data_IF_915476909722
#
_entry.id   IF_915476909722
#
_cell.length_a   1.000
_cell.length_b   1.000
_cell.length_c   1.000
_cell.angle_alpha   90.00
_cell.angle_beta   90.00
_cell.angle_gamma   90.00
#
_symmetry.space_group_name_H-M   'P 1'
#
loop_
_entity.id
_entity.type
_entity.pdbx_description
1 polymer ?
#
# COMPACT_ATOMS: atom_id res chain seq x y z
N UNK A 1 22.98 3.08 -7.38
CA UNK A 1 21.41 1.99 -6.69
C UNK A 1 20.48 2.36 -7.99
N UNK A 2 20.34 0.56 -8.07
CA UNK A 2 18.58 0.45 -9.21
C UNK A 2 18.16 0.65 -8.42
N UNK A 3 16.63 0.88 -8.86
CA UNK A 3 15.40 0.94 -8.29
C UNK A 3 14.97 -0.53 -9.40
N UNK A 4 14.68 -1.78 -8.68
CA UNK A 4 13.99 -2.97 -9.26
C UNK A 4 13.03 -3.29 -8.55
N UNK A 5 12.01 -4.22 -10.00
CA UNK A 5 10.81 -4.61 -9.57
C UNK A 5 10.51 -5.27 -8.58
N UNK A 6 10.10 -5.58 -7.28
CA UNK A 6 10.33 -6.58 -6.81
C UNK A 6 9.11 -7.71 -7.25
N UNK A 7 8.77 -8.35 -7.24
CA UNK A 7 7.85 -10.10 -7.71
C UNK A 7 6.41 -9.14 -7.75
N UNK A 8 6.23 -9.43 -8.57
CA UNK A 8 4.47 -9.02 -9.27
C UNK A 8 3.40 -9.61 -8.46
N UNK A 9 3.17 -9.61 -6.91
CA UNK A 9 2.11 -9.75 -6.22
C UNK A 9 0.72 -8.83 -6.09
N UNK A 10 -0.32 -9.36 -7.81
CA UNK A 10 -0.90 -7.64 -8.16
C UNK A 10 -1.24 -7.16 -7.19
N UNK A 11 -1.59 -7.14 -5.85
CA UNK A 11 -2.80 -6.77 -5.19
C UNK A 11 -2.56 -6.45 -3.95
N UNK A 12 -2.58 -5.20 -2.90
CA UNK A 12 -2.84 -4.65 -1.98
C UNK A 12 -4.39 -4.96 -1.17
N UNK A 13 -4.13 -6.01 -0.03
CA UNK A 13 -5.35 -5.67 0.48
C UNK A 13 -5.27 -4.66 1.51
N UNK A 14 -6.36 -3.75 1.88
CA UNK A 14 -6.30 -2.90 2.67
C UNK A 14 -7.89 -2.87 3.61
N UNK A 15 -7.73 -2.39 5.11
CA UNK A 15 -8.69 -2.77 5.63
C UNK A 15 -8.77 -1.71 6.98
N UNK A 16 -9.61 -0.57 6.79
CA UNK A 16 -9.72 0.59 7.75
C UNK A 16 -10.03 -0.13 9.00
N UNK A 17 -9.44 -0.33 10.55
CA UNK A 17 -9.06 -0.60 11.27
C UNK A 17 -9.85 0.57 12.67
N UNK A 18 -9.57 1.62 12.46
CA UNK A 18 -10.34 2.70 12.71
C UNK A 18 -10.31 4.09 11.79
N UNK A 19 -10.80 5.46 12.63
CA UNK A 19 -11.37 6.55 11.58
C UNK A 19 -12.06 6.48 10.55
N UNK A 20 -12.80 7.68 10.13
CA UNK A 20 -14.03 7.83 9.14
C UNK A 20 -14.11 6.51 8.53
N UNK A 21 -13.48 5.90 7.84
CA UNK A 21 -13.48 4.77 7.24
C UNK A 21 -13.70 3.47 7.52
N UNK A 22 -13.66 3.43 9.13
CA UNK A 22 -13.53 2.53 9.69
C UNK A 22 -14.81 0.99 9.28
N UNK A 23 -13.86 -0.30 8.73
CA UNK A 23 -15.29 -1.26 8.47
C UNK A 23 -14.63 -1.15 6.76
N UNK A 24 -14.17 -0.43 6.26
CA UNK A 24 -14.13 -0.17 4.84
C UNK A 24 -13.08 -1.64 4.72
N UNK A 25 -12.95 -2.41 3.25
CA UNK A 25 -11.58 -3.29 3.03
C UNK A 25 -12.01 -3.36 1.52
N UNK A 26 -10.51 -3.30 0.39
CA UNK A 26 -10.15 -3.00 -0.79
C UNK A 26 -9.04 -4.05 -1.02
N UNK A 27 -9.30 -4.69 -2.59
CA UNK A 27 -8.37 -5.25 -3.07
C UNK A 27 -8.35 -4.32 -3.66
N UNK A 28 -6.70 -3.94 -4.11
CA UNK A 28 -6.29 -2.69 -5.13
C UNK A 28 -4.98 -3.17 -5.65
N UNK A 29 -5.19 -3.22 -7.23
CA UNK A 29 -3.89 -3.60 -7.78
C UNK A 29 -2.43 -2.69 -7.32
N UNK A 30 -1.51 -2.67 -7.26
CA UNK A 30 -0.65 -2.59 -6.45
C UNK A 30 1.11 -2.34 -6.83
N UNK A 31 2.13 -1.90 -7.02
CA UNK A 31 3.28 -1.77 -7.61
C UNK A 31 3.97 -1.40 -6.30
N UNK A 32 5.07 -2.23 -5.95
CA UNK A 32 6.36 -2.78 -5.14
C UNK A 32 7.45 -2.38 -5.65
N UNK A 33 8.74 -1.91 -5.36
CA UNK A 33 9.69 -1.39 -5.70
C UNK A 33 10.87 -1.87 -4.44
N UNK A 34 11.83 -2.24 -4.47
CA UNK A 34 13.19 -2.50 -3.69
C UNK A 34 13.60 -1.10 -3.53
N UNK A 35 13.93 -0.23 -2.69
CA UNK A 35 14.65 1.00 -2.71
C UNK A 35 15.87 0.45 -2.12
N UNK A 36 16.20 -0.50 -1.02
CA UNK A 36 17.41 -0.78 -0.27
C UNK A 36 16.73 -2.62 0.35
N UNK A 37 17.67 -2.27 1.57
CA UNK A 37 17.63 -4.38 2.07
C UNK A 37 16.23 -3.76 3.09
N UNK A 38 15.64 -2.95 3.41
CA UNK A 38 14.87 -2.64 4.73
C UNK A 38 14.04 -1.75 4.03
N UNK A 39 14.34 -1.12 3.24
CA UNK A 39 13.24 0.18 2.37
C UNK A 39 12.71 -0.67 1.18
N UNK A 40 10.91 -0.43 1.06
CA UNK A 40 10.44 -0.49 -0.16
C UNK A 40 9.06 0.52 -0.42
N UNK A 41 8.84 1.11 -2.10
CA UNK A 41 8.00 1.88 -2.26
C UNK A 41 6.93 1.02 -2.41
N UNK A 42 5.92 1.52 -2.14
CA UNK A 42 4.21 1.12 -2.64
C UNK A 42 3.67 1.68 -3.30
N UNK A 43 2.92 1.80 -4.28
CA UNK A 43 1.81 2.58 -4.79
C UNK A 43 0.79 1.71 -4.92
N UNK A 44 -0.16 2.09 -4.83
CA UNK A 44 -1.52 1.44 -5.80
C UNK A 44 -2.65 2.76 -5.96
N UNK A 45 -3.56 2.41 -6.61
CA UNK A 45 -5.04 3.03 -6.83
C UNK A 45 -5.73 2.56 -6.68
N UNK A 46 -6.70 3.16 -6.09
CA UNK A 46 -8.43 2.78 -5.33
C UNK A 46 -8.92 2.41 -6.74
N UNK A 47 -9.77 1.34 -6.76
CA UNK A 47 -10.53 1.03 -7.47
C UNK A 47 -12.12 1.51 -7.83
N UNK A 48 -12.46 2.22 -6.59
CA UNK A 48 -14.00 2.62 -5.82
C UNK A 48 -14.26 3.70 -5.86
N UNK A 49 -12.74 5.07 -5.37
CA UNK A 49 -12.76 6.40 -5.42
C UNK A 49 -11.44 6.40 -6.15
N UNK A 50 -11.24 7.44 -6.58
CA UNK A 50 -10.32 8.70 -7.25
C UNK A 50 -9.01 9.33 -6.74
N UNK A 51 -8.72 8.04 -5.70
CA UNK A 51 -7.63 7.90 -4.89
C UNK A 51 -6.38 7.26 -5.67
N UNK A 52 -5.10 7.72 -5.30
CA UNK A 52 -3.95 7.21 -5.84
C UNK A 52 -2.86 7.63 -4.89
N UNK A 53 -1.93 6.62 -4.30
CA UNK A 53 -1.13 6.22 -3.10
C UNK A 53 0.53 6.04 -3.29
N UNK A 54 1.01 6.52 -2.93
CA UNK A 54 2.79 5.99 -2.46
C UNK A 54 3.68 6.80 -0.97
N UNK A 55 3.51 5.12 -0.63
CA UNK A 55 4.56 5.24 0.14
C UNK A 55 5.62 4.52 0.39
N UNK A 56 6.43 5.01 0.90
CA UNK A 56 7.64 4.45 1.56
C UNK A 56 7.62 3.80 2.73
N UNK A 57 8.02 2.55 2.99
CA UNK A 57 7.92 1.66 4.22
C UNK A 57 9.60 1.35 4.60
N UNK A 58 9.75 2.04 5.64
CA UNK A 58 11.02 1.54 6.40
C UNK A 58 10.96 0.51 7.77
N UNK A 59 11.52 -0.39 6.78
CA UNK A 59 11.08 -2.10 8.08
C UNK A 59 12.41 -2.30 9.12
N UNK A 60 12.86 -0.89 8.87
CA UNK A 60 14.06 -1.06 10.81
C UNK A 60 13.35 -0.21 11.21
N UNK A 61 12.77 0.85 10.95
CA UNK A 61 12.33 1.83 12.20
C UNK A 61 10.89 1.63 12.37
N UNK A 62 10.41 0.82 11.25
CA UNK A 62 9.01 -0.35 11.39
C UNK A 62 8.09 1.62 11.21
N UNK A 63 8.59 2.17 10.28
CA UNK A 63 7.47 3.44 10.08
C UNK A 63 7.10 3.59 8.53
N UNK A 64 5.99 4.29 8.10
CA UNK A 64 5.60 4.19 6.88
C UNK A 64 5.75 6.03 6.97
N UNK A 65 6.19 6.51 5.30
CA UNK A 65 5.87 8.17 4.87
C UNK A 65 5.77 8.16 3.88
N UNK A 66 4.26 8.77 3.03
CA UNK A 66 3.94 9.02 2.34
C UNK A 66 3.00 9.94 1.92
N UNK A 67 2.22 9.97 0.53
CA UNK A 67 1.24 10.87 0.05
C UNK A 67 0.35 10.18 -0.89
N UNK A 68 -1.17 10.62 -0.36
CA UNK A 68 -2.30 10.06 -1.05
C UNK A 68 -2.58 11.69 -1.94
N UNK A 69 -3.23 11.16 -3.47
CA UNK A 69 -3.75 12.29 -4.14
C UNK A 69 -4.50 11.55 -4.45
N UNK A 70 -5.58 12.55 -5.27
CA UNK A 70 -6.70 12.08 -6.13
C UNK A 70 -7.72 13.25 -5.99
N UNK A 71 -9.08 13.15 -6.85
CA UNK A 71 -10.10 13.45 -6.56
C UNK A 71 -11.38 13.49 -5.47
N UNK A 72 -11.79 14.06 -4.93
CA UNK A 72 -13.04 13.77 -4.03
C UNK A 72 -14.46 14.17 -4.94
N UNK A 73 -15.23 12.96 -4.88
CA UNK A 73 -15.77 13.25 -6.02
C UNK A 73 -16.94 14.57 -5.95
N UNK A 74 -16.86 14.94 -4.59
CA UNK A 74 -17.97 16.21 -4.69
C UNK A 74 -17.47 17.91 -4.88
N UNK A 75 -15.96 17.77 -4.80
CA UNK A 75 -15.59 19.24 -5.40
C UNK A 75 -15.11 19.58 -6.49
N UNK A 76 -14.03 18.19 -7.46
CA UNK A 76 -13.35 18.03 -8.39
C UNK A 76 -11.83 18.98 -8.18
N UNK A 77 -12.01 19.16 -6.91
CA UNK A 77 -10.25 19.21 -6.43
C UNK A 77 -9.45 18.39 -6.01
N UNK A 78 -8.33 18.64 -7.18
CA UNK A 78 -7.02 17.45 -6.72
C UNK A 78 -6.81 17.90 -5.59
N UNK A 79 -6.62 16.81 -4.40
CA UNK A 79 -6.04 16.92 -2.82
C UNK A 79 -5.06 16.43 -2.82
N UNK A 80 -3.92 16.50 -2.04
CA UNK A 80 -2.81 15.74 -1.84
C UNK A 80 -2.53 15.90 -0.67
N UNK A 81 -2.38 14.93 0.47
CA UNK A 81 -2.58 14.82 1.78
C UNK A 81 -1.45 13.69 2.53
N UNK A 82 -0.69 14.37 2.58
CA UNK A 82 0.60 13.82 3.57
C UNK A 82 0.31 12.68 4.48
N UNK A 83 0.77 11.16 4.38
CA UNK A 83 0.73 10.35 5.17
C UNK A 83 1.77 9.54 6.16
N UNK A 84 1.53 8.95 7.22
CA UNK A 84 2.50 8.04 7.53
C UNK A 84 1.65 7.25 8.91
N UNK A 85 2.36 6.07 9.66
CA UNK A 85 1.77 5.58 10.50
C UNK A 85 3.15 4.39 10.94
N UNK A 86 3.25 4.11 11.85
CA UNK A 86 4.02 2.88 12.50
C UNK A 86 3.60 1.33 12.21
N UNK A 87 4.26 0.88 11.36
CA UNK A 87 4.20 -0.80 11.25
C UNK A 87 4.38 -1.43 12.53
N UNK A 88 3.23 -2.65 12.16
CA UNK A 88 2.91 -3.77 13.49
C UNK A 88 2.78 -4.88 12.73
N UNK A 89 3.96 -5.66 12.90
CA UNK A 89 3.93 -7.37 12.54
C UNK A 89 2.86 -8.30 12.41
N UNK A 90 1.99 -8.66 12.08
CA UNK A 90 0.87 -9.32 13.24
C UNK A 90 1.10 -10.90 12.86
N UNK A 91 1.72 -11.56 11.28
CA UNK A 91 1.79 -13.00 10.78
C UNK A 91 2.55 -12.78 9.40
N UNK A 92 3.13 -13.67 9.13
CA UNK A 92 3.43 -13.65 8.06
C UNK A 92 2.88 -15.23 7.43
N UNK A 93 2.35 -15.32 5.67
CA UNK A 93 1.79 -16.15 5.54
C UNK A 93 3.62 -16.88 4.47
N UNK A 94 3.29 -18.33 4.05
CA UNK A 94 4.40 -18.92 3.84
C UNK A 94 3.37 -20.01 2.96
N UNK A 95 3.11 -20.41 1.51
CA UNK A 95 2.62 -21.17 0.80
C UNK A 95 3.88 -22.10 0.45
N UNK A 96 2.90 -23.31 0.70
CA UNK A 96 3.96 -24.48 0.23
C UNK A 96 3.94 -24.48 -1.25
N UNK A 97 5.63 -25.11 -1.27
CA UNK A 97 6.19 -24.85 -2.66
C UNK A 97 5.05 -25.59 -3.84
N UNK A 98 4.56 -26.61 -3.47
CA UNK A 98 3.45 -27.18 -4.81
C UNK A 98 1.87 -27.12 -4.71
N UNK A 99 1.69 -25.70 -3.74
CA UNK A 99 0.25 -25.20 -3.48
C UNK A 99 -0.30 -24.81 -4.63
N UNK A 100 -1.34 -25.15 -5.01
CA UNK A 100 -1.72 -25.47 -6.30
C UNK A 100 -3.38 -24.62 -5.98
N UNK A 101 -3.53 -23.48 -5.83
CA UNK A 101 -5.04 -22.69 -5.89
C UNK A 101 -5.83 -23.34 -6.41
N UNK A 102 -6.83 -23.58 -5.79
CA UNK A 102 -8.03 -23.90 -6.20
C UNK A 102 -8.73 -22.98 -6.75
#
# INVERSE_FOLDING_TARGET
MSISPLFRWPNLLNHYINGIRKGDGGCDQASYYKFDDSTYIVTWRELLIDLSFVFVYDLDNKTTTGKGWGNISDTNVMINIPAGANIISLNALNYPLNYIPS
#
